data_IF_889977737170
#
_entry.id   IF_889977737170
#
_cell.length_a   1.000
_cell.length_b   1.000
_cell.length_c   1.000
_cell.angle_alpha   90.00
_cell.angle_beta   90.00
_cell.angle_gamma   90.00
#
_symmetry.space_group_name_H-M   'P 1'
#
loop_
_entity.id
_entity.type
_entity.pdbx_description
1 polymer ?
#
# COMPACT_ATOMS: atom_id res chain seq x y z
N UNK A 1 -11.49 -0.20 21.45
CA UNK A 1 -11.04 -0.61 20.22
C UNK A 1 -12.42 -0.51 19.47
N UNK A 2 -12.65 0.99 18.81
CA UNK A 2 -13.91 1.13 18.15
C UNK A 2 -13.49 0.42 16.74
N UNK A 3 -14.29 -1.41 16.79
CA UNK A 3 -14.25 -1.99 15.65
C UNK A 3 -14.66 -1.53 14.69
N UNK A 4 -14.05 -0.65 13.54
CA UNK A 4 -14.92 -0.02 12.39
C UNK A 4 -15.86 -0.95 11.47
N UNK A 5 -17.35 -0.92 11.91
CA UNK A 5 -18.30 -1.61 11.36
C UNK A 5 -17.36 -1.74 10.06
N UNK A 6 -16.94 -3.25 9.73
CA UNK A 6 -16.50 -3.32 8.29
C UNK A 6 -17.57 -3.55 7.19
N UNK A 7 -18.61 -3.61 7.62
CA UNK A 7 -19.92 -3.98 6.74
C UNK A 7 -20.55 -2.85 6.69
N UNK A 8 -20.45 -1.24 7.77
CA UNK A 8 -20.74 -0.35 6.81
C UNK A 8 -19.91 0.27 6.11
N UNK A 9 -18.60 0.23 6.30
CA UNK A 9 -17.95 0.50 5.53
C UNK A 9 -17.52 0.76 4.40
N UNK A 10 -17.80 -0.37 4.15
CA UNK A 10 -17.62 -1.33 2.80
C UNK A 10 -18.86 -1.18 2.00
N UNK A 11 -20.19 -1.04 2.59
CA UNK A 11 -21.04 -0.33 2.33
C UNK A 11 -21.46 0.77 1.92
N UNK A 12 -20.20 1.48 2.26
CA UNK A 12 -20.49 3.04 2.02
C UNK A 12 -20.11 3.55 0.49
N UNK A 13 -18.22 2.79 0.99
CA UNK A 13 -17.74 2.75 -0.38
C UNK A 13 -18.11 2.37 -1.58
N UNK A 14 -19.11 1.25 -1.35
CA UNK A 14 -19.64 0.17 -2.48
C UNK A 14 -20.53 0.87 -3.29
N UNK A 15 -21.37 2.02 -2.03
CA UNK A 15 -22.24 3.35 -2.60
C UNK A 15 -22.09 4.51 -3.17
N UNK A 16 -20.74 4.59 -2.85
CA UNK A 16 -19.70 5.96 -3.20
C UNK A 16 -19.61 5.65 -4.83
N UNK A 17 -18.81 4.01 -4.79
CA UNK A 17 -18.34 4.02 -5.76
C UNK A 17 -19.27 3.56 -6.99
N UNK A 18 -20.37 3.14 -6.75
CA UNK A 18 -21.70 2.76 -7.60
C UNK A 18 -22.70 3.74 -7.91
N UNK A 19 -22.43 4.85 -6.71
CA UNK A 19 -23.70 5.70 -7.20
C UNK A 19 -22.92 7.11 -7.30
N UNK A 20 -21.97 7.71 -6.77
CA UNK A 20 -21.66 9.13 -6.71
C UNK A 20 -20.34 8.65 -8.11
N UNK A 21 -19.07 8.02 -8.23
CA UNK A 21 -18.66 7.61 -9.22
C UNK A 21 -19.08 7.26 -10.88
N UNK A 22 -18.67 7.31 -11.56
CA UNK A 22 -18.94 6.83 -12.75
C UNK A 22 -18.36 6.03 -13.04
N UNK A 23 -19.48 4.25 -12.83
CA UNK A 23 -18.93 2.91 -12.60
C UNK A 23 -18.46 2.51 -13.82
N UNK A 24 -19.44 3.06 -15.07
CA UNK A 24 -18.58 2.52 -16.14
C UNK A 24 -17.31 3.12 -16.77
N UNK A 25 -17.02 4.10 -15.97
CA UNK A 25 -15.02 4.33 -16.40
C UNK A 25 -14.30 3.26 -15.63
N UNK A 26 -14.72 3.20 -14.43
CA UNK A 26 -14.10 1.84 -13.17
C UNK A 26 -13.81 0.75 -13.59
N UNK A 27 -13.01 0.18 -14.54
CA UNK A 27 -12.45 -1.37 -15.17
C UNK A 27 -13.03 -2.45 -14.19
N UNK A 28 -12.67 -2.38 -12.80
CA UNK A 28 -12.68 -3.02 -11.40
C UNK A 28 -14.30 -3.54 -11.72
N UNK A 29 -15.40 -2.59 -11.10
CA UNK A 29 -16.70 -2.30 -11.13
C UNK A 29 -17.38 -3.22 -12.79
N UNK A 30 -16.51 -2.64 -13.62
CA UNK A 30 -17.10 -3.31 -14.91
C UNK A 30 -17.22 -5.20 -15.04
N UNK A 31 -15.66 -5.29 -14.82
CA UNK A 31 -15.49 -6.79 -14.63
C UNK A 31 -16.51 -7.30 -12.98
N UNK A 32 -16.84 -6.77 -12.00
CA UNK A 32 -17.47 -7.00 -10.88
C UNK A 32 -18.72 -7.39 -11.33
N UNK A 33 -19.31 -6.95 -12.14
CA UNK A 33 -20.64 -6.34 -12.39
C UNK A 33 -21.23 -7.72 -13.89
N UNK A 34 -20.06 -7.62 -14.69
CA UNK A 34 -20.26 -8.56 -16.07
C UNK A 34 -19.58 -9.48 -15.92
N UNK A 35 -18.62 -9.65 -15.08
CA UNK A 35 -17.91 -11.23 -15.45
C UNK A 35 -16.42 -10.71 -16.01
N UNK A 36 -16.26 -9.85 -16.86
CA UNK A 36 -15.22 -9.60 -17.69
C UNK A 36 -14.81 -7.96 -18.02
N UNK A 37 -13.64 -7.41 -18.24
CA UNK A 37 -13.75 -6.55 -19.16
C UNK A 37 -14.08 -5.92 -20.12
N UNK A 38 -14.76 -4.18 -20.08
CA UNK A 38 -14.81 -4.14 -21.38
C UNK A 38 -13.35 -3.16 -22.43
N UNK A 39 -13.38 -3.88 -23.52
CA UNK A 39 -12.82 -3.09 -24.73
C UNK A 39 -12.18 -1.87 -24.52
N UNK A 40 -13.10 -1.09 -24.06
CA UNK A 40 -12.65 0.37 -23.88
C UNK A 40 -12.18 0.84 -22.40
N UNK A 41 -12.45 -0.33 -21.71
CA UNK A 41 -12.78 -0.13 -19.72
C UNK A 41 -11.63 -0.89 -19.16
N UNK A 42 -10.09 -0.68 -19.16
CA UNK A 42 -9.22 -1.96 -19.28
C UNK A 42 -8.70 -1.06 -18.22
N UNK A 43 -8.18 -2.26 -16.80
CA UNK A 43 -7.29 -2.01 -16.06
C UNK A 43 -5.65 -1.14 -16.77
N UNK A 44 -4.82 -0.87 -16.14
CA UNK A 44 -3.29 -0.27 -16.80
C UNK A 44 -2.83 -0.93 -17.08
N UNK A 45 -2.32 -2.32 -16.69
CA UNK A 45 -1.38 -3.96 -17.20
C UNK A 45 -2.13 -4.14 -18.37
N UNK A 46 -3.65 -4.34 -18.48
CA UNK A 46 -4.22 -4.87 -19.74
C UNK A 46 -4.59 -4.06 -21.30
N UNK A 47 -3.90 -2.57 -21.08
CA UNK A 47 -4.02 -1.58 -22.14
C UNK A 47 -3.48 -1.68 -22.93
N UNK A 48 -3.58 -1.97 -24.14
CA UNK A 48 -2.55 -2.31 -25.50
C UNK A 48 -1.40 -1.52 -25.58
N UNK A 49 -1.29 -0.48 -25.18
CA UNK A 49 0.07 0.86 -25.12
C UNK A 49 0.84 -0.13 -24.02
N UNK A 50 0.48 -0.79 -23.45
CA UNK A 50 1.08 -1.51 -22.01
C UNK A 50 1.97 -2.87 -22.70
N UNK A 51 1.31 -3.45 -23.34
CA UNK A 51 1.47 -5.00 -23.91
C UNK A 51 2.98 -4.99 -24.11
N UNK A 52 3.73 -4.28 -25.11
CA UNK A 52 4.66 -4.87 -25.21
C UNK A 52 5.90 -4.10 -24.51
N UNK A 53 5.68 -3.19 -23.73
CA UNK A 53 6.24 -2.56 -22.41
C UNK A 53 6.73 -3.78 -21.30
N UNK A 54 4.89 -4.67 -21.30
CA UNK A 54 5.65 -5.83 -20.17
C UNK A 54 6.37 -6.62 -20.63
N UNK A 55 6.08 -7.15 -22.05
CA UNK A 55 6.48 -8.41 -22.87
C UNK A 55 7.92 -8.13 -22.87
N UNK A 56 8.49 -6.97 -23.10
CA UNK A 56 9.97 -7.16 -23.57
C UNK A 56 10.49 -7.07 -22.40
N UNK A 57 10.11 -6.93 -21.16
CA UNK A 57 10.85 -6.68 -19.63
C UNK A 57 10.52 -7.94 -18.46
N UNK A 58 9.80 -9.07 -19.11
CA UNK A 58 9.43 -10.49 -18.37
C UNK A 58 10.70 -11.09 -18.15
N UNK A 59 11.69 -10.82 -18.53
CA UNK A 59 12.76 -11.66 -18.78
C UNK A 59 13.56 -10.97 -17.33
N UNK A 60 12.58 -9.74 -16.33
CA UNK A 60 13.87 -9.41 -15.37
C UNK A 60 12.45 -9.75 -14.08
N UNK A 61 11.52 -10.21 -14.52
CA UNK A 61 10.94 -10.81 -13.46
C UNK A 61 10.84 -12.24 -12.78
N UNK A 62 11.31 -12.62 -11.47
CA UNK A 62 12.02 -13.75 -11.02
C UNK A 62 10.53 -13.86 -10.28
N UNK A 63 9.88 -14.84 -9.72
CA UNK A 63 9.14 -15.46 -9.14
C UNK A 63 9.76 -16.29 -8.05
N UNK A 64 9.43 -16.09 -6.94
CA UNK A 64 10.09 -16.57 -5.29
C UNK A 64 8.62 -17.03 -4.61
N UNK A 65 8.88 -17.88 -4.02
CA UNK A 65 7.62 -18.81 -2.93
C UNK A 65 8.78 -18.97 -1.73
N UNK A 66 8.47 -17.22 -1.07
CA UNK A 66 9.03 -17.09 0.09
C UNK A 66 7.75 -15.82 0.64
N UNK A 67 7.96 -16.04 2.16
CA UNK A 67 7.39 -14.32 2.75
C UNK A 67 8.37 -12.98 2.62
N UNK A 68 8.10 -12.14 2.66
CA UNK A 68 9.02 -10.84 2.18
C UNK A 68 10.13 -10.78 3.48
N UNK A 69 9.45 -11.37 4.05
CA UNK A 69 10.64 -11.24 6.28
C UNK A 69 11.46 -12.10 5.33
N UNK A 70 11.52 -13.64 4.88
CA UNK A 70 12.84 -14.71 4.40
C UNK A 70 13.43 -13.87 3.55
N UNK A 71 12.84 -13.55 2.40
CA UNK A 71 13.42 -12.84 1.04
C UNK A 71 14.71 -11.67 1.67
N UNK A 72 14.39 -10.81 2.65
CA UNK A 72 14.75 -9.86 3.13
C UNK A 72 15.85 -10.24 3.85
N UNK A 73 15.96 -11.54 4.46
CA UNK A 73 17.31 -11.65 5.04
C UNK A 73 17.95 -12.56 4.34
N UNK A 74 17.60 -12.90 3.24
CA UNK A 74 18.64 -13.73 1.91
C UNK A 74 19.49 -12.93 1.34
N UNK A 75 18.86 -11.66 0.88
CA UNK A 75 19.50 -11.08 0.09
C UNK A 75 20.41 -10.17 0.21
N UNK A 76 21.89 -10.19 -0.89
CA UNK A 76 23.28 -9.35 -0.40
C UNK A 76 22.84 -7.47 -0.86
N UNK A 77 21.88 -7.09 -1.67
CA UNK A 77 21.61 -6.23 -1.76
C UNK A 77 20.91 -5.36 -1.59
N UNK A 78 20.54 -3.94 -1.90
CA UNK A 78 19.39 -2.58 -1.19
C UNK A 78 18.40 -2.84 -3.25
N UNK A 79 17.04 -2.58 -1.93
CA UNK A 79 16.18 -2.25 -2.94
C UNK A 79 15.63 -1.17 -3.14
N UNK A 80 15.40 -0.18 -4.26
CA UNK A 80 15.24 1.23 -4.54
C UNK A 80 13.53 1.18 -4.12
N UNK A 81 12.71 0.37 -4.55
CA UNK A 81 11.15 0.21 -4.88
C UNK A 81 10.42 -1.03 -4.46
N UNK A 82 9.63 -0.90 -3.44
CA UNK A 82 9.00 -1.79 -3.02
C UNK A 82 7.24 -1.38 -3.27
N UNK A 83 6.64 -2.59 -4.02
CA UNK A 83 5.46 -2.48 -4.29
C UNK A 83 4.55 -4.07 -3.04
N UNK A 84 3.58 -3.37 -2.29
CA UNK A 84 3.29 -4.19 -1.09
C UNK A 84 2.18 -4.53 -0.81
N UNK A 85 1.65 -4.49 -2.03
CA UNK A 85 0.13 -5.27 -1.86
C UNK A 85 -0.72 -6.13 -0.89
N UNK A 86 -1.45 -4.92 0.03
CA UNK A 86 -2.45 -5.38 0.97
C UNK A 86 -1.66 -6.32 2.33
N UNK A 87 -0.02 -6.59 2.35
CA UNK A 87 0.53 -7.30 3.04
C UNK A 87 0.00 -7.03 4.69
N UNK A 88 -0.39 -6.00 5.11
CA UNK A 88 0.10 -5.02 6.40
C UNK A 88 -1.41 -5.28 7.21
N UNK A 89 -2.40 -5.34 6.26
CA UNK A 89 -3.85 -5.58 6.93
C UNK A 89 -3.96 -6.46 7.78
N UNK A 90 -2.98 -7.85 7.36
CA UNK A 90 -3.41 -9.46 8.46
C UNK A 90 -2.69 -9.71 9.39
N UNK A 91 -1.63 -8.36 9.85
CA UNK A 91 -0.76 -8.59 10.74
C UNK A 91 -0.57 -7.69 12.24
N UNK A 92 -0.13 -8.16 12.78
CA UNK A 92 -0.14 -7.65 14.55
C UNK A 92 0.57 -6.01 14.04
N UNK A 93 0.48 -5.06 15.09
CA UNK A 93 1.35 -3.97 14.97
C UNK A 93 2.60 -3.84 15.50
N UNK A 94 2.90 -5.10 16.08
CA UNK A 94 4.11 -5.50 16.26
C UNK A 94 4.70 -5.99 15.05
N UNK A 95 4.00 -7.20 14.25
CA UNK A 95 5.03 -7.54 13.37
C UNK A 95 5.18 -6.54 12.15
N UNK A 96 3.94 -5.71 12.42
CA UNK A 96 4.14 -4.72 10.91
C UNK A 96 5.62 -3.62 11.61
N UNK A 97 5.80 -3.26 12.56
CA UNK A 97 7.01 -2.37 12.85
C UNK A 97 8.05 -3.24 12.42
N UNK A 98 8.27 -4.56 13.41
CA UNK A 98 9.08 -5.77 12.89
C UNK A 98 9.43 -5.70 11.02
N UNK A 99 8.68 -5.58 10.47
CA UNK A 99 8.73 -5.72 8.70
C UNK A 99 9.15 -4.38 8.34
N UNK A 100 8.49 -3.13 8.77
CA UNK A 100 8.98 -1.72 8.45
C UNK A 100 10.60 -1.65 9.03
N UNK A 101 10.88 -2.09 10.19
CA UNK A 101 12.52 -2.55 10.26
C UNK A 101 13.28 -3.03 8.97
N UNK A 102 13.05 -4.18 9.06
CA UNK A 102 13.36 -4.80 8.19
C UNK A 102 13.43 -4.33 6.69
N UNK A 103 12.34 -3.58 6.26
CA UNK A 103 12.54 -3.06 5.57
C UNK A 103 13.33 -1.71 5.06
N UNK A 104 13.54 -1.09 5.86
CA UNK A 104 14.24 -0.06 6.22
C UNK A 104 15.58 -0.47 6.21
N UNK A 105 16.22 -1.79 6.85
CA UNK A 105 17.79 -2.23 6.98
C UNK A 105 18.08 -2.93 5.24
N UNK A 106 17.17 -3.15 4.71
CA UNK A 106 16.95 -3.71 3.28
C UNK A 106 17.01 -2.60 2.41
N UNK A 107 16.52 -1.46 2.09
CA UNK A 107 16.31 -0.70 1.28
C UNK A 107 17.35 0.50 0.98
N UNK A 108 17.68 1.17 -0.36
CA UNK A 108 18.20 2.07 -0.39
C UNK A 108 18.24 3.54 0.52
N UNK A 109 19.06 4.16 0.04
CA UNK A 109 18.66 5.56 0.48
C UNK A 109 17.72 6.22 -0.58
N UNK A 110 16.54 7.06 -0.06
CA UNK A 110 15.34 7.76 -0.85
C UNK A 110 14.37 6.33 -1.70
N UNK A 111 14.58 5.56 -1.49
CA UNK A 111 14.16 3.95 -1.67
C UNK A 111 12.17 4.18 -1.60
N UNK A 112 11.26 3.96 -2.55
CA UNK A 112 10.04 4.24 -2.20
C UNK A 112 9.20 2.86 -2.39
N UNK A 113 8.48 2.72 -1.01
CA UNK A 113 7.53 1.61 -1.17
C UNK A 113 5.95 2.39 -1.28
N UNK A 114 5.10 1.81 -1.91
CA UNK A 114 3.71 2.02 -2.34
C UNK A 114 3.26 0.51 -2.03
N UNK A 115 2.17 0.80 -1.10
CA UNK A 115 0.97 -0.12 -0.29
C UNK A 115 -0.24 0.25 -0.15
N UNK A 116 -1.06 -0.96 0.31
CA UNK A 116 -2.50 -0.31 0.12
C UNK A 116 -3.04 -0.80 1.79
N UNK A 117 -3.85 -0.31 2.08
CA UNK A 117 -5.13 -1.01 3.50
C UNK A 117 -6.37 -0.91 3.12
N UNK A 118 -6.46 -1.87 3.20
CA UNK A 118 -8.27 -2.18 3.49
C UNK A 118 -8.83 -1.72 4.38
N UNK A 119 -8.71 -1.87 5.58
CA UNK A 119 -9.29 -1.51 6.70
C UNK A 119 -8.45 -0.97 8.00
N UNK A 120 -7.20 -1.34 8.19
CA UNK A 120 -6.21 -1.35 9.32
C UNK A 120 -5.19 -0.35 8.81
N UNK A 121 -5.56 0.94 9.56
CA UNK A 121 -4.60 1.66 8.82
C UNK A 121 -3.06 1.67 9.39
N UNK A 122 -2.33 1.56 8.52
CA UNK A 122 -0.89 0.80 8.80
C UNK A 122 0.06 2.28 7.73
N UNK A 123 0.42 3.10 8.39
CA UNK A 123 1.92 3.54 7.91
C UNK A 123 3.07 4.30 9.08
N UNK A 124 4.04 4.67 8.02
CA UNK A 124 5.38 5.30 9.07
C UNK A 124 5.02 5.90 10.17
N UNK A 125 3.97 6.84 9.90
CA UNK A 125 3.71 8.09 10.90
C UNK A 125 3.03 7.24 12.33
N UNK A 126 2.69 5.77 12.14
CA UNK A 126 2.07 5.13 13.07
C UNK A 126 2.99 3.65 13.46
N UNK A 127 4.42 3.85 13.71
CA UNK A 127 5.38 2.68 13.60
C UNK A 127 5.95 2.94 15.17
N UNK A 128 5.60 3.95 15.77
CA UNK A 128 6.17 3.75 17.18
C UNK A 128 5.25 3.61 18.33
N UNK A 129 3.71 2.84 17.82
CA UNK A 129 2.83 2.69 18.60
C UNK A 129 3.72 1.63 19.71
N UNK A 130 4.32 1.54 20.77
CA UNK A 130 4.67 0.82 21.92
C UNK A 130 4.87 1.72 23.12
N UNK A 131 3.58 1.68 23.71
CA UNK A 131 2.97 1.60 25.24
C UNK A 131 1.67 2.06 25.34
N UNK A 132 0.65 1.15 24.60
CA UNK A 132 -0.46 0.81 25.69
C UNK A 132 -1.20 0.52 25.44
N UNK A 133 -1.66 -1.19 25.76
CA UNK A 133 -3.06 -1.98 25.52
C UNK A 133 -3.99 -0.70 26.07
N UNK A 134 -5.13 -0.68 25.64
CA UNK A 134 -6.38 0.15 26.37
C UNK A 134 -6.08 1.89 26.07
N UNK A 135 -7.31 2.12 25.35
CA UNK A 135 -8.13 3.48 25.08
C UNK A 135 -7.12 4.72 25.12
N UNK A 136 -6.43 4.91 23.68
CA UNK A 136 -6.11 6.26 23.04
C UNK A 136 -5.38 6.49 21.49
N UNK A 137 -6.85 6.23 21.17
CA UNK A 137 -6.33 6.12 19.32
C UNK A 137 -7.07 7.16 18.76
N UNK A 138 -7.79 8.28 19.69
CA UNK A 138 -8.78 8.87 19.11
C UNK A 138 -8.25 11.03 19.13
N UNK A 139 -6.84 11.18 19.52
CA UNK A 139 -6.51 12.34 19.50
C UNK A 139 -4.85 12.36 18.56
N UNK A 140 -5.20 12.23 16.96
CA UNK A 140 -3.99 12.11 16.21
C UNK A 140 -3.21 13.25 16.52
N UNK A 141 -2.67 12.87 17.55
CA UNK A 141 -0.62 13.58 17.53
C UNK A 141 0.09 12.71 18.43
N UNK A 142 0.87 12.15 18.04
CA UNK A 142 2.19 11.90 18.93
C UNK A 142 3.44 11.65 17.77
N UNK A 143 4.64 11.69 18.58
CA UNK A 143 5.59 11.95 17.57
C UNK A 143 6.58 10.93 17.05
N UNK A 144 7.26 10.87 16.25
CA UNK A 144 8.28 9.82 15.83
C UNK A 144 9.62 9.75 16.71
N UNK A 145 9.36 9.20 17.47
CA UNK A 145 11.19 9.25 18.74
C UNK A 145 12.23 8.70 17.58
N UNK A 146 13.11 9.34 17.43
CA UNK A 146 14.53 9.02 16.65
C UNK A 146 14.18 9.73 15.28
N UNK A 147 14.92 10.44 14.32
CA UNK A 147 14.94 10.84 13.14
C UNK A 147 14.14 9.84 12.05
N UNK A 148 13.22 10.66 11.33
CA UNK A 148 12.26 9.82 10.59
C UNK A 148 13.11 9.14 9.92
N UNK A 149 12.46 7.68 9.98
CA UNK A 149 13.03 6.77 9.02
C UNK A 149 12.71 6.61 7.85
N UNK A 150 11.48 7.35 7.55
CA UNK A 150 10.14 7.27 6.01
C UNK A 150 9.33 8.77 6.70
N UNK A 151 9.53 8.99 5.14
CA UNK A 151 8.58 10.21 4.78
C UNK A 151 7.35 9.81 4.15
N UNK A 152 6.78 9.56 4.82
CA UNK A 152 4.87 9.69 3.82
C UNK A 152 4.84 10.94 2.51
N UNK A 153 4.80 10.35 1.26
CA UNK A 153 3.92 11.85 -0.04
C UNK A 153 3.12 11.78 0.25
N UNK A 154 2.43 12.38 1.17
CA UNK A 154 0.99 12.81 1.50
C UNK A 154 -0.03 13.09 -0.42
N UNK A 155 0.50 14.37 -0.75
CA UNK A 155 0.20 14.62 -1.67
C UNK A 155 0.21 13.62 -3.00
N UNK A 156 1.17 12.52 -3.05
CA UNK A 156 1.26 11.70 -4.12
C UNK A 156 0.57 10.56 -3.61
N UNK A 157 0.16 10.06 -2.53
CA UNK A 157 -1.09 9.30 -2.03
C UNK A 157 -1.76 9.54 -2.40
N UNK A 158 -2.51 10.30 -2.40
CA UNK A 158 -3.73 11.22 -2.94
C UNK A 158 -4.15 10.79 -4.13
N UNK A 159 -3.41 11.95 -5.00
CA UNK A 159 -3.16 11.83 -6.40
C UNK A 159 -3.40 10.03 -6.72
N UNK A 160 -2.89 9.29 -6.68
CA UNK A 160 -2.53 7.98 -6.77
C UNK A 160 -3.62 6.97 -6.47
N UNK A 161 -3.91 7.05 -5.16
CA UNK A 161 -5.32 6.45 -4.27
C UNK A 161 -6.40 7.18 -5.49
N UNK A 162 -6.54 8.49 -6.29
CA UNK A 162 -7.72 8.55 -7.12
C UNK A 162 -7.51 8.04 -8.37
N UNK A 163 -6.65 7.66 -8.52
CA UNK A 163 -6.35 6.88 -9.84
C UNK A 163 -6.27 5.89 -9.62
N UNK A 164 -6.07 5.13 -9.02
CA UNK A 164 -6.31 3.21 -8.58
C UNK A 164 -7.19 2.97 -8.76
N UNK A 165 -8.46 3.71 -9.25
CA UNK A 165 -10.12 2.93 -8.91
C UNK A 165 -10.31 1.98 -8.45
N UNK A 166 -9.84 1.39 -7.11
CA UNK A 166 -10.25 0.31 -6.57
C UNK A 166 -10.73 0.86 -5.33
N UNK A 167 -12.04 0.60 -5.08
CA UNK A 167 -12.99 1.42 -4.37
C UNK A 167 -12.60 1.09 -2.71
N UNK A 168 -12.25 0.22 -2.65
CA UNK A 168 -12.06 -0.78 -1.32
C UNK A 168 -11.53 -0.72 -0.25
N UNK A 169 -10.21 0.02 -0.58
CA UNK A 169 -9.00 0.62 0.00
C UNK A 169 -9.37 1.54 0.90
N UNK A 170 -8.96 1.29 2.33
CA UNK A 170 -8.78 2.70 2.81
C UNK A 170 -8.27 4.08 2.27
N UNK A 171 -6.79 3.43 2.66
CA UNK A 171 -5.73 4.26 2.10
C UNK A 171 -4.73 3.43 1.03
N UNK A 172 -4.13 4.37 0.15
CA UNK A 172 -2.62 4.27 -0.73
C UNK A 172 -1.57 4.96 -0.17
N UNK A 173 -1.12 4.74 0.25
CA UNK A 173 -0.09 4.60 0.82
C UNK A 173 1.43 5.03 0.15
N UNK A 174 1.99 6.01 0.01
CA UNK A 174 3.51 6.33 -0.66
C UNK A 174 4.37 7.05 0.19
N UNK A 175 5.83 6.03 0.85
CA UNK A 175 6.78 6.12 2.02
C UNK A 175 8.23 6.68 1.20
N UNK A 176 8.83 7.59 1.61
CA UNK A 176 10.36 7.65 1.16
C UNK A 176 11.15 7.22 2.25
N UNK A 177 12.23 6.47 2.04
CA UNK A 177 13.16 6.03 3.09
C UNK A 177 14.21 6.99 2.87
N UNK A 178 14.33 7.57 4.31
CA UNK A 178 15.29 8.34 4.90
C UNK A 178 16.55 7.92 5.01
N UNK A 179 17.55 7.42 5.03
CA UNK A 179 19.03 6.80 5.59
C UNK A 179 19.64 8.36 6.15
N UNK A 180 19.53 8.38 7.16
CA UNK A 180 20.80 9.51 7.63
C UNK A 180 22.19 8.79 7.86
N UNK A 181 22.93 9.57 6.91
CA UNK A 181 24.70 9.17 6.29
C UNK A 181 25.15 10.32 7.64
N UNK A 182 25.89 9.54 8.00
CA UNK A 182 26.82 10.54 8.30
C UNK A 182 27.34 11.04 7.37
N UNK A 183 27.63 12.00 7.53
CA UNK A 183 28.23 12.35 6.57
C UNK A 183 29.63 12.60 6.68
#
# INVERSE_FOLDING_TARGET
>A
MQKKNISEEMKERSRYALCELNPYENPYINYILTGNYRKDCLPYFLRKENFDKIRKNLHKVEILQSSVEEYLDQIDFKIDKFNLSDIFEYMSAENYSKLMGKIYDNAENNALLAYWNLIVERNSEKLDYKKTDSEIAVTGKETNVNGKKYERMKELDRKLHEKDMTFFYTDFVVEKVIKNGNN
#
